data_IF_071965163146
#
_entry.id   IF_071965163146
#
_cell.length_a   1.000
_cell.length_b   1.000
_cell.length_c   1.000
_cell.angle_alpha   90.00
_cell.angle_beta   90.00
_cell.angle_gamma   90.00
#
_symmetry.space_group_name_H-M   'P 1'
#
loop_
_entity.id
_entity.type
_entity.pdbx_description
1 polymer ?
#
# COMPACT_ATOMS: atom_id res chain seq x y z
N UNK A 1 13.22 8.71 12.42
CA UNK A 1 12.15 7.93 12.85
C UNK A 1 11.05 9.45 13.30
N UNK A 2 10.54 9.35 12.05
CA UNK A 2 9.43 10.51 12.52
C UNK A 2 8.43 9.87 13.03
N UNK A 3 7.56 10.24 14.25
CA UNK A 3 6.43 9.84 14.68
C UNK A 3 5.83 10.87 15.08
N UNK A 4 4.48 11.07 14.29
CA UNK A 4 3.67 12.01 14.48
C UNK A 4 2.51 11.66 15.18
N UNK A 5 1.49 12.53 16.03
CA UNK A 5 0.63 11.84 16.78
C UNK A 5 -0.43 13.13 15.92
N UNK A 6 -1.61 11.57 15.29
CA UNK A 6 -2.70 12.11 14.35
C UNK A 6 -2.51 12.85 12.90
N UNK A 7 -3.25 12.14 12.49
CA UNK A 7 -3.57 12.40 11.13
C UNK A 7 -3.32 12.97 9.73
N UNK A 8 -2.51 12.33 9.10
CA UNK A 8 -1.78 13.14 7.37
C UNK A 8 -0.12 12.94 8.07
N UNK A 9 0.18 11.52 7.48
CA UNK A 9 2.17 11.26 7.11
C UNK A 9 2.02 11.88 5.68
N UNK A 10 2.06 12.99 5.06
CA UNK A 10 2.71 13.65 3.89
C UNK A 10 4.26 13.47 4.33
N UNK A 11 5.19 12.56 3.54
CA UNK A 11 7.20 12.83 3.77
C UNK A 11 6.90 14.49 2.60
N UNK A 12 7.53 15.17 3.95
CA UNK A 12 7.62 16.71 3.77
C UNK A 12 8.40 16.68 2.22
N UNK A 13 8.12 17.93 1.59
CA UNK A 13 8.65 18.91 0.99
C UNK A 13 10.14 18.58 0.30
N UNK A 14 10.43 17.64 -0.77
CA UNK A 14 11.65 17.10 -1.48
C UNK A 14 11.44 15.81 -1.42
N UNK A 15 11.02 15.09 -2.76
CA UNK A 15 10.95 14.13 -3.26
C UNK A 15 12.30 12.93 -3.55
N UNK A 16 11.82 11.85 -2.99
CA UNK A 16 12.23 11.18 -4.28
C UNK A 16 11.05 10.22 -4.49
N UNK A 17 10.15 10.36 -5.41
CA UNK A 17 9.41 9.53 -6.17
C UNK A 17 10.14 7.68 -6.36
N UNK A 18 10.90 7.88 -5.42
CA UNK A 18 11.91 6.17 -5.39
C UNK A 18 12.61 6.18 -3.87
N UNK A 19 12.00 6.82 -3.00
CA UNK A 19 12.62 6.53 -1.12
C UNK A 19 12.69 5.39 -1.19
N UNK A 20 13.13 4.37 -0.22
CA UNK A 20 12.80 3.42 0.31
C UNK A 20 12.62 3.95 2.12
N UNK A 21 10.90 4.06 2.21
CA UNK A 21 10.96 4.99 3.66
C UNK A 21 10.28 3.99 4.50
N UNK A 22 11.04 4.65 5.69
CA UNK A 22 9.41 3.78 6.93
C UNK A 22 9.06 4.48 7.82
N UNK A 23 7.75 3.83 7.58
CA UNK A 23 6.42 4.98 8.33
C UNK A 23 5.91 4.17 8.87
N UNK A 24 5.37 4.79 10.34
CA UNK A 24 4.82 4.60 11.24
C UNK A 24 3.79 5.69 11.65
N UNK A 25 2.64 5.18 11.44
CA UNK A 25 0.84 5.93 11.91
C UNK A 25 1.06 6.62 13.78
N UNK A 26 1.54 5.01 13.92
CA UNK A 26 1.31 5.66 15.73
C UNK A 26 0.03 4.80 16.27
N UNK A 27 -0.51 5.79 17.08
CA UNK A 27 -2.01 6.21 17.41
C UNK A 27 -2.99 7.03 16.63
N UNK A 28 -3.83 6.32 16.36
CA UNK A 28 -5.43 6.63 16.36
C UNK A 28 -5.22 6.18 14.63
N UNK A 29 -6.45 6.66 14.01
CA UNK A 29 -7.14 6.62 12.92
C UNK A 29 -6.25 7.07 11.88
N UNK A 30 -4.81 6.43 11.29
CA UNK A 30 -3.83 7.17 9.94
C UNK A 30 -4.54 6.92 8.65
N UNK A 31 -4.12 7.62 7.94
CA UNK A 31 -3.48 7.31 6.16
C UNK A 31 -2.30 7.81 6.28
N UNK A 32 -1.96 6.49 5.82
CA UNK A 32 -0.30 6.37 5.97
C UNK A 32 0.04 6.19 3.76
N UNK A 33 0.56 6.76 3.43
CA UNK A 33 1.03 6.74 1.69
C UNK A 33 2.34 5.75 1.89
N UNK A 34 2.52 5.21 1.12
CA UNK A 34 3.28 4.41 0.38
C UNK A 34 3.75 4.81 -1.02
N UNK A 35 5.09 5.93 -1.30
CA UNK A 35 5.08 6.61 -2.36
C UNK A 35 5.90 5.57 -3.05
N UNK A 36 6.64 5.88 -4.36
CA UNK A 36 7.39 4.88 -5.12
C UNK A 36 8.94 4.34 -3.83
N UNK A 37 9.39 3.56 -4.59
CA UNK A 37 10.19 3.22 -3.30
C UNK A 37 9.98 1.25 -3.02
N UNK A 38 10.93 0.72 -2.07
CA UNK A 38 10.54 -0.29 -0.87
C UNK A 38 10.26 0.21 0.29
N UNK A 39 8.88 0.43 0.11
CA UNK A 39 8.32 1.02 1.83
C UNK A 39 8.38 0.06 2.90
N UNK A 40 8.67 0.41 4.52
CA UNK A 40 7.91 -0.58 5.05
C UNK A 40 6.98 0.51 5.82
N UNK A 41 5.97 0.09 5.98
CA UNK A 41 4.85 0.72 6.92
C UNK A 41 4.28 0.14 7.60
N UNK A 42 4.23 1.04 8.93
CA UNK A 42 3.40 0.06 10.54
C UNK A 42 1.84 1.16 10.64
N UNK A 43 1.02 0.79 10.54
CA UNK A 43 -0.12 1.59 11.13
C UNK A 43 -0.42 1.92 12.38
N UNK A 44 0.14 0.84 13.58
CA UNK A 44 0.05 0.88 15.03
C UNK A 44 -1.67 0.84 15.73
N UNK A 45 -1.55 1.23 16.26
CA UNK A 45 -2.96 1.34 16.88
C UNK A 45 -4.47 2.01 15.99
N UNK A 46 -5.30 1.60 15.87
CA UNK A 46 -6.36 2.38 15.38
C UNK A 46 -6.59 1.21 14.23
N UNK A 47 -7.63 2.63 13.59
CA UNK A 47 -8.00 1.88 12.07
C UNK A 47 -7.63 2.94 11.33
N UNK A 48 -6.62 2.08 10.27
CA UNK A 48 -5.39 2.57 9.56
C UNK A 48 -5.42 2.34 8.02
N UNK A 49 -5.66 3.42 7.27
CA UNK A 49 -5.71 3.20 5.56
C UNK A 49 -4.44 3.72 5.23
N UNK A 50 -4.21 2.52 4.70
CA UNK A 50 -2.60 2.30 3.51
C UNK A 50 -2.82 2.42 2.35
N UNK A 51 -2.59 4.24 1.80
CA UNK A 51 -3.29 4.67 0.82
C UNK A 51 -2.49 4.65 -0.35
N UNK A 52 -2.30 3.62 -2.03
CA UNK A 52 -1.49 3.78 -2.92
C UNK A 52 -2.41 4.66 -3.86
N UNK A 53 -3.73 5.05 -3.35
CA UNK A 53 -4.11 6.31 -4.43
C UNK A 53 -3.49 7.86 -3.99
N UNK A 54 -2.17 8.22 -3.49
CA UNK A 54 -0.98 8.67 -3.75
C UNK A 54 -1.12 9.68 -5.39
N UNK A 55 -0.61 11.18 -5.46
CA UNK A 55 -0.61 11.63 -7.07
C UNK A 55 0.00 10.81 -8.05
N UNK A 56 -0.08 9.31 -8.33
CA UNK A 56 0.32 8.92 -9.16
C UNK A 56 -0.40 9.35 -10.72
N UNK A 57 -1.18 10.38 -10.84
CA UNK A 57 -1.65 11.16 -12.00
C UNK A 57 -0.60 12.10 -12.78
N UNK A 58 0.21 11.36 -12.87
CA UNK A 58 1.08 11.87 -14.47
C UNK A 58 1.62 10.68 -15.56
N UNK A 59 0.36 9.98 -16.09
CA UNK A 59 0.89 9.59 -17.51
C UNK A 59 1.81 9.86 -18.19
N UNK A 60 2.13 11.28 -18.39
CA UNK A 60 3.75 11.70 -18.76
C UNK A 60 4.69 11.26 -18.25
N UNK A 61 5.37 10.54 -17.15
CA UNK A 61 6.18 10.43 -16.39
C UNK A 61 6.61 8.86 -15.72
N UNK A 62 5.92 7.98 -16.42
CA UNK A 62 6.04 6.71 -15.84
C UNK A 62 6.29 6.76 -14.40
N UNK A 63 5.67 7.42 -13.88
CA UNK A 63 5.92 7.12 -12.18
C UNK A 63 5.08 6.04 -11.54
N UNK A 64 5.23 5.10 -12.39
CA UNK A 64 4.40 3.65 -11.86
C UNK A 64 5.03 3.44 -10.80
N UNK A 65 4.36 2.60 -9.61
CA UNK A 65 4.43 2.61 -8.34
C UNK A 65 5.77 1.07 -8.69
N UNK A 66 7.23 1.49 -8.42
CA UNK A 66 8.23 0.72 -8.49
C UNK A 66 8.64 0.34 -7.16
N UNK A 67 9.38 -0.94 -6.62
CA UNK A 67 9.48 -1.04 -5.74
C UNK A 67 8.66 -2.57 -5.01
N UNK A 68 8.91 -2.81 -3.87
CA UNK A 68 8.19 -3.71 -2.46
C UNK A 68 8.12 -2.90 -1.38
N UNK A 69 6.47 -3.02 -1.35
CA UNK A 69 6.07 -2.20 -0.29
C UNK A 69 5.48 -3.41 0.45
N UNK A 70 5.98 -3.21 2.20
CA UNK A 70 5.61 -4.20 2.78
C UNK A 70 4.76 -3.22 4.17
N UNK A 71 3.79 -3.71 4.68
CA UNK A 71 2.60 -3.56 5.30
C UNK A 71 3.20 -4.48 6.72
N UNK A 72 3.27 -4.27 7.66
CA UNK A 72 4.08 -5.24 8.76
C UNK A 72 2.97 -5.62 10.26
N UNK A 73 1.96 -4.52 9.93
CA UNK A 73 0.84 -5.03 11.44
C UNK A 73 -0.04 -4.77 11.12
N UNK A 74 -0.55 -4.75 9.56
CA UNK A 74 -1.67 -4.63 8.92
C UNK A 74 -2.93 -5.73 10.28
N UNK A 75 -4.10 -5.25 10.74
CA UNK A 75 -4.77 -5.20 11.62
C UNK A 75 -6.64 -5.36 11.41
N UNK A 76 -7.26 -6.27 10.39
CA UNK A 76 -8.72 -6.20 10.10
C UNK A 76 -9.41 -6.06 11.62
N UNK A 77 -8.89 -6.13 12.58
CA UNK A 77 -9.82 -6.00 14.02
C UNK A 77 -10.03 -4.64 14.30
N UNK A 78 -8.68 -3.86 13.98
CA UNK A 78 -8.60 -2.99 14.56
C UNK A 78 -9.62 -1.90 13.51
N UNK A 79 -9.78 -2.43 12.33
CA UNK A 79 -10.23 -1.94 11.16
C UNK A 79 -9.32 -1.30 9.92
N UNK A 80 -8.35 -1.54 9.81
CA UNK A 80 -7.30 -1.46 8.46
C UNK A 80 -7.80 -1.59 7.57
N UNK A 81 -7.64 -0.95 6.35
CA UNK A 81 -7.83 -0.90 5.50
C UNK A 81 -6.80 -0.66 4.02
N UNK A 82 -6.61 -1.36 3.36
CA UNK A 82 -5.77 -1.56 2.20
C UNK A 82 -6.92 -0.59 1.21
N UNK A 83 -6.60 1.23 0.44
CA UNK A 83 -6.91 1.40 -0.55
C UNK A 83 -6.32 2.04 -1.78
N UNK A 84 -6.96 1.31 -2.44
CA UNK A 84 -6.51 1.71 -4.33
C UNK A 84 -7.15 2.07 -4.93
N UNK A 85 -6.89 3.09 -6.09
CA UNK A 85 -7.54 4.15 -6.76
C UNK A 85 -8.50 3.09 -8.22
N UNK A 86 -9.62 3.73 -8.10
CA UNK A 86 -10.30 3.08 -9.50
C UNK A 86 -10.20 3.87 -10.50
N UNK A 87 -8.89 3.88 -11.35
CA UNK A 87 -9.22 4.71 -12.11
C UNK A 87 -7.60 4.61 -12.99
N UNK A 88 -6.64 3.74 -11.97
CA UNK A 88 -5.19 3.83 -12.99
C UNK A 88 -5.57 2.02 -13.80
N UNK A 89 -4.93 1.67 -15.08
CA UNK A 89 -4.52 0.62 -15.49
C UNK A 89 -4.27 -0.32 -14.70
N UNK A 90 -3.11 -0.41 -13.67
CA UNK A 90 -2.25 -0.96 -12.95
C UNK A 90 -2.41 -1.32 -11.86
N UNK A 91 -3.42 -0.71 -11.25
CA UNK A 91 -4.41 -1.23 -9.93
C UNK A 91 -5.25 -2.00 -10.20
N UNK A 92 -5.06 -2.94 -8.88
CA UNK A 92 -6.51 -3.88 -8.46
C UNK A 92 -7.78 -3.08 -8.53
N UNK A 93 -8.75 -3.06 -9.40
CA UNK A 93 -10.02 -1.96 -9.66
C UNK A 93 -11.03 -3.11 -8.31
N UNK A 94 -10.79 -4.11 -8.32
CA UNK A 94 -11.90 -5.07 -7.48
C UNK A 94 -11.17 -5.93 -6.76
N UNK A 95 -11.74 -6.45 -5.67
CA UNK A 95 -11.48 -7.73 -4.95
C UNK A 95 -11.12 -9.10 -5.43
N UNK A 96 -11.90 -9.55 -6.35
CA UNK A 96 -11.61 -10.50 -7.31
C UNK A 96 -10.20 -10.74 -7.69
N UNK A 97 -9.83 -9.26 -8.51
CA UNK A 97 -8.49 -8.74 -9.33
C UNK A 97 -6.93 -8.71 -8.22
N UNK A 98 -7.32 -8.58 -7.07
CA UNK A 98 -6.96 -8.48 -5.94
C UNK A 98 -6.38 -10.19 -5.73
N UNK A 99 -7.45 -10.60 -5.71
CA UNK A 99 -7.33 -11.80 -5.34
C UNK A 99 -6.74 -12.58 -7.05
N UNK A 100 -6.58 -12.78 -8.05
CA UNK A 100 -5.77 -13.30 -8.94
C UNK A 100 -4.38 -12.57 -9.45
N UNK A 101 -4.06 -11.60 -8.26
CA UNK A 101 -2.53 -10.89 -8.33
C UNK A 101 -1.84 -11.77 -7.34
N UNK A 102 -2.40 -11.78 -5.99
CA UNK A 102 -1.95 -12.25 -4.69
C UNK A 102 -1.68 -13.50 -4.80
N UNK A 103 -0.34 -13.60 -4.56
CA UNK A 103 0.39 -14.74 -4.37
C UNK A 103 0.71 -15.38 -2.58
N UNK A 104 0.58 -16.43 -2.51
CA UNK A 104 1.33 -16.67 -0.70
C UNK A 104 2.95 -16.85 -0.75
N UNK A 105 3.43 -15.64 -0.13
CA UNK A 105 4.86 -15.95 -0.15
C UNK A 105 5.72 -16.55 1.34
N UNK A 106 6.88 -16.66 1.98
CA UNK A 106 7.39 -17.07 2.84
C UNK A 106 7.06 -16.15 4.37
N UNK A 107 6.45 -14.91 3.80
CA UNK A 107 6.24 -13.79 4.97
C UNK A 107 5.01 -12.99 4.81
N UNK A 108 4.13 -13.94 4.20
CA UNK A 108 2.84 -13.40 4.13
C UNK A 108 2.30 -13.34 2.60
N UNK A 109 0.91 -12.54 2.04
CA UNK A 109 0.71 -12.38 0.63
C UNK A 109 1.06 -11.28 0.36
N UNK A 110 1.72 -11.64 -0.97
CA UNK A 110 2.58 -10.74 -1.95
C UNK A 110 1.47 -10.56 -3.30
N UNK A 111 0.70 -9.46 -2.99
CA UNK A 111 -0.30 -8.41 -4.30
C UNK A 111 0.73 -8.24 -5.34
N UNK A 112 0.75 -8.56 -6.25
CA UNK A 112 1.74 -7.80 -7.45
C UNK A 112 0.81 -6.68 -8.27
N UNK A 113 1.38 -5.58 -8.10
CA UNK A 113 1.06 -4.38 -8.70
C UNK A 113 1.38 -3.50 -10.03
N UNK A 114 2.17 -4.53 -10.57
CA UNK A 114 2.63 -4.91 -12.11
C UNK A 114 2.03 -4.24 -13.01
N UNK A 115 0.78 -4.56 -12.91
CA UNK A 115 -0.17 -3.85 -13.99
C UNK A 115 0.21 -5.21 -15.05
N UNK A 116 -0.64 -4.63 -16.45
CA UNK A 116 -0.25 -5.60 -17.53
C UNK A 116 1.32 -5.25 -18.98
N UNK A 117 1.73 -3.94 -18.18
CA UNK A 117 2.78 -3.35 -18.84
C UNK A 117 3.97 -3.96 -17.93
N UNK A 118 4.77 -5.03 -17.92
CA UNK A 118 6.10 -4.98 -17.37
C UNK A 118 7.64 -3.83 -17.16
N UNK A 119 7.17 -2.80 -17.33
CA UNK A 119 7.73 -1.11 -17.34
C UNK A 119 7.20 -0.79 -16.05
N UNK A 120 8.28 -1.49 -15.02
CA UNK A 120 8.11 -1.00 -13.45
C UNK A 120 6.89 -1.34 -12.47
N UNK A 121 6.56 -2.52 -12.01
CA UNK A 121 5.69 -3.02 -11.18
C UNK A 121 5.96 -2.50 -9.48
N UNK A 122 5.24 -2.65 -8.74
CA UNK A 122 5.61 -2.38 -7.63
C UNK A 122 4.71 -3.97 -6.74
N UNK A 123 5.37 -4.48 -6.03
CA UNK A 123 4.62 -5.50 -4.60
C UNK A 123 3.58 -4.35 -3.60
N UNK A 124 2.77 -5.50 -3.10
CA UNK A 124 2.43 -5.08 -1.86
C UNK A 124 2.35 -6.49 -1.09
N UNK A 125 2.94 -6.34 0.14
CA UNK A 125 3.47 -7.44 0.82
C UNK A 125 2.21 -7.53 2.78
N UNK A 126 1.56 -8.07 2.79
CA UNK A 126 0.76 -7.89 3.98
C UNK A 126 2.07 -9.09 4.61
N UNK A 127 2.64 -8.69 5.61
CA UNK A 127 3.27 -9.38 6.83
C UNK A 127 2.53 -10.13 7.31
N UNK A 128 2.81 -11.52 7.83
CA UNK A 128 1.82 -12.88 8.60
C UNK A 128 0.58 -12.99 8.31
N UNK A 129 0.04 -12.78 7.05
CA UNK A 129 -1.33 -12.99 6.29
C UNK A 129 -1.26 -13.88 5.44
N UNK A 130 -1.57 -14.58 4.61
CA UNK A 130 -1.69 -15.50 4.17
C UNK A 130 -3.05 -15.14 2.86
N UNK A 131 -3.11 -15.47 1.33
CA UNK A 131 -4.08 -15.01 0.75
C UNK A 131 -5.37 -15.58 1.23
N UNK A 132 -5.22 -16.89 1.93
CA UNK A 132 -6.76 -17.73 1.70
C UNK A 132 -7.35 -16.47 3.10
N UNK A 133 -6.81 -15.69 3.80
CA UNK A 133 -7.05 -15.38 4.76
C UNK A 133 -7.76 -13.74 4.11
N UNK A 134 -7.60 -13.12 3.31
CA UNK A 134 -7.80 -11.95 2.33
C UNK A 134 -9.26 -12.02 2.73
N UNK A 135 -9.95 -10.70 3.48
CA UNK A 135 -11.28 -11.03 2.74
C UNK A 135 -11.73 -9.32 2.06
N UNK A 136 -12.60 -9.06 1.93
CA UNK A 136 -13.29 -8.32 0.21
C UNK A 136 -12.95 -6.92 1.10
N UNK A 137 -13.79 -6.56 2.11
CA UNK A 137 -13.87 -5.36 3.50
C UNK A 137 -12.54 -5.05 3.43
N UNK A 138 -11.25 -5.82 3.59
CA UNK A 138 -10.09 -5.05 3.91
C UNK A 138 -9.61 -4.19 2.81
N UNK A 139 -10.03 -3.98 1.75
CA UNK A 139 -9.80 -3.32 0.43
C UNK A 139 -11.00 -2.32 -0.07
N UNK A 140 -10.30 -0.91 0.10
CA UNK A 140 -11.49 -0.12 -0.36
C UNK A 140 -11.08 0.36 -1.98
N UNK A 141 -11.68 0.36 -2.89
CA UNK A 141 -11.19 0.92 -4.05
C UNK A 141 -11.99 2.25 -4.64
N UNK A 142 -11.68 3.47 -4.64
CA UNK A 142 -11.66 4.75 -4.62
C UNK A 142 -11.05 5.78 -5.88
#
# INVERSE_FOLDING_TARGET
>A
MMRCPGGYLHLGRGGAISGNDYVHGGKGNDSIYGQGGNDTLFGGLGADQFRFDGNFASITTLSIPSGATEVKDFKADEGDRIVFPTGGFFFPSSFSAVLERAVDGSNGVVIDLTGRLEAGGGTLTLTGISKAQLQSEWFLFV
#
